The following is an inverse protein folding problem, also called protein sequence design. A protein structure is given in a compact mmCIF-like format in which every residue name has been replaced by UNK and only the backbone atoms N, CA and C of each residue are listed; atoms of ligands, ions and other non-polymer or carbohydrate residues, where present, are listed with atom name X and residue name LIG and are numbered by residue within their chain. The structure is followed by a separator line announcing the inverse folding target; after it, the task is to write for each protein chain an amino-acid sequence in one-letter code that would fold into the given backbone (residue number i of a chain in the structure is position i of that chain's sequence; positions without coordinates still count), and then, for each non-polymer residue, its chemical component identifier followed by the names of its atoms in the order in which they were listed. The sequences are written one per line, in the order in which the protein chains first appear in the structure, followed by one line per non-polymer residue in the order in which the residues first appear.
data_IF_344163482909
#
_entry.id   IF_344163482909
#
_cell.length_a   1.000
_cell.length_b   1.000
_cell.length_c   1.000
_cell.angle_alpha   90.00
_cell.angle_beta   90.00
_cell.angle_gamma   90.00
#
_symmetry.space_group_name_H-M   'P 1'
#
loop_
_entity.id
_entity.type
_entity.pdbx_description
1 polymer ?
#
# COMPACT_ATOMS: atom_id res chain seq x y z
N UNK A 1 -6.51 -25.25 -33.41
CA UNK A 1 -6.68 -26.58 -34.53
C UNK A 1 -8.18 -26.28 -34.69
N UNK A 2 -9.04 -25.80 -35.78
CA UNK A 2 -10.51 -25.88 -36.44
C UNK A 2 -10.83 -27.20 -36.77
N UNK A 3 -10.17 -28.16 -36.72
CA UNK A 3 -10.73 -29.72 -36.75
C UNK A 3 -11.27 -30.34 -35.50
N UNK A 4 -10.61 -29.62 -34.26
CA UNK A 4 -11.15 -30.25 -33.23
C UNK A 4 -12.71 -29.55 -33.17
N UNK A 5 -12.52 -28.02 -33.55
CA UNK A 5 -14.25 -27.82 -33.21
C UNK A 5 -14.93 -27.95 -33.99
N UNK A 6 -14.84 -28.63 -35.41
CA UNK A 6 -15.84 -29.61 -35.93
C UNK A 6 -16.19 -30.43 -35.42
N UNK A 7 -15.45 -31.55 -34.50
CA UNK A 7 -16.03 -32.70 -33.52
C UNK A 7 -17.20 -32.65 -32.47
N UNK A 8 -17.34 -31.33 -32.44
CA UNK A 8 -17.87 -31.52 -31.22
C UNK A 8 -19.68 -30.64 -31.48
N UNK A 9 -20.27 -31.58 -30.55
CA UNK A 9 -21.92 -31.23 -30.90
C UNK A 9 -22.41 -29.67 -30.78
N UNK A 10 -23.60 -29.07 -31.01
CA UNK A 10 -23.71 -28.04 -31.17
C UNK A 10 -23.46 -26.77 -29.87
N UNK A 11 -23.98 -27.23 -28.98
CA UNK A 11 -23.58 -26.49 -28.04
C UNK A 11 -21.91 -26.23 -27.19
N UNK A 12 -21.42 -27.60 -26.83
CA UNK A 12 -19.89 -26.84 -26.45
C UNK A 12 -19.27 -26.69 -27.80
N UNK A 13 -19.71 -26.81 -29.08
CA UNK A 13 -18.91 -25.64 -30.11
C UNK A 13 -19.26 -24.21 -30.09
N UNK A 14 -20.36 -24.30 -30.00
CA UNK A 14 -21.02 -22.70 -29.45
C UNK A 14 -20.16 -22.10 -28.75
N UNK A 15 -20.08 -22.71 -27.32
CA UNK A 15 -19.12 -22.31 -26.05
C UNK A 15 -17.71 -21.85 -26.15
N UNK A 16 -17.09 -22.77 -27.22
CA UNK A 16 -15.65 -22.99 -27.31
C UNK A 16 -15.59 -21.97 -28.60
N UNK A 17 -16.29 -21.30 -29.41
CA UNK A 17 -15.99 -20.81 -30.40
C UNK A 17 -16.23 -19.40 -29.73
N UNK A 18 -16.80 -18.87 -28.58
CA UNK A 18 -17.17 -17.67 -28.37
C UNK A 18 -16.09 -17.27 -27.30
N UNK A 19 -15.81 -18.45 -26.36
CA UNK A 19 -14.32 -18.55 -25.91
C UNK A 19 -13.14 -18.14 -26.69
N UNK A 20 -13.15 -18.44 -28.17
CA UNK A 20 -12.02 -18.19 -28.58
C UNK A 20 -11.94 -16.88 -29.35
N UNK A 21 -13.14 -16.81 -29.57
CA UNK A 21 -13.28 -15.25 -30.09
C UNK A 21 -13.12 -14.18 -29.16
N UNK A 22 -13.29 -14.28 -27.70
CA UNK A 22 -13.01 -13.53 -26.30
C UNK A 22 -11.50 -13.61 -27.04
N UNK A 23 -10.70 -14.70 -26.78
CA UNK A 23 -9.36 -14.94 -26.36
C UNK A 23 -8.43 -13.74 -27.72
N UNK A 24 -8.94 -13.63 -29.10
CA UNK A 24 -8.65 -13.10 -29.95
C UNK A 24 -8.73 -11.64 -29.63
N UNK A 25 -9.93 -11.55 -29.57
CA UNK A 25 -10.36 -10.28 -29.25
C UNK A 25 -9.34 -9.30 -28.03
N UNK A 26 -9.26 -9.99 -27.12
CA UNK A 26 -8.08 -9.10 -26.19
C UNK A 26 -7.20 -9.20 -26.49
N UNK A 27 -6.58 -10.70 -27.26
CA UNK A 27 -4.85 -10.39 -27.82
C UNK A 27 -4.86 -8.64 -28.34
N UNK A 28 -5.65 -8.50 -29.72
CA UNK A 28 -5.70 -7.51 -30.39
C UNK A 28 -6.00 -6.34 -30.01
N UNK A 29 -7.10 -6.47 -28.82
CA UNK A 29 -7.50 -4.99 -28.40
C UNK A 29 -6.56 -4.38 -27.55
N UNK A 30 -5.40 -5.22 -27.04
CA UNK A 30 -4.61 -4.68 -25.73
C UNK A 30 -3.52 -5.18 -26.23
N UNK A 31 -3.03 -5.57 -27.55
CA UNK A 31 -1.55 -5.66 -27.70
C UNK A 31 -0.68 -4.42 -27.79
N UNK A 32 -0.88 -3.29 -27.73
CA UNK A 32 -0.15 -1.88 -28.22
C UNK A 32 -0.24 -1.31 -26.66
N UNK A 33 -1.47 -1.27 -25.50
CA UNK A 33 -1.57 -1.31 -24.09
C UNK A 33 0.31 -0.97 -23.31
N UNK A 34 -0.06 -0.30 -22.47
CA UNK A 34 0.99 -1.23 -20.83
C UNK A 34 0.82 -2.15 -20.52
N UNK A 35 1.69 -2.52 -19.63
CA UNK A 35 1.36 -3.89 -18.51
C UNK A 35 0.19 -3.71 -18.17
N UNK A 36 -0.09 -2.59 -16.99
CA UNK A 36 -1.25 -1.97 -16.97
C UNK A 36 -2.70 -2.07 -17.13
N UNK A 37 -2.27 -1.27 -18.13
CA UNK A 37 -3.69 -1.37 -18.96
C UNK A 37 -3.88 -2.59 -19.59
N UNK A 38 -2.86 -3.68 -19.94
CA UNK A 38 -3.61 -4.97 -20.46
C UNK A 38 -3.94 -5.53 -19.36
N UNK A 39 -3.80 -5.41 -18.23
CA UNK A 39 -4.58 -6.58 -17.03
C UNK A 39 -5.37 -5.67 -16.74
N UNK A 40 -5.73 -4.38 -16.85
CA UNK A 40 -7.06 -4.25 -16.62
C UNK A 40 -8.32 -3.90 -18.05
N UNK A 41 -7.90 -4.17 -18.78
CA UNK A 41 -8.12 -4.28 -19.93
C UNK A 41 -9.05 -6.03 -19.61
N UNK A 42 -8.09 -7.14 -19.41
CA UNK A 42 -8.30 -8.85 -19.67
C UNK A 42 -9.73 -8.71 -18.40
N UNK A 43 -9.84 -8.01 -17.39
CA UNK A 43 -10.68 -8.27 -16.28
C UNK A 43 -11.72 -7.68 -16.59
N UNK A 44 -12.01 -6.23 -17.42
CA UNK A 44 -13.35 -5.95 -18.03
C UNK A 44 -13.55 -6.77 -19.33
N UNK A 45 -12.60 -6.98 -19.97
CA UNK A 45 -13.10 -7.88 -21.63
C UNK A 45 -13.44 -9.27 -20.99
N UNK A 46 -13.18 -10.28 -19.90
CA UNK A 46 -13.49 -11.13 -19.74
C UNK A 46 -14.36 -11.26 -18.88
N UNK A 47 -14.85 -9.95 -18.62
CA UNK A 47 -16.04 -10.24 -17.31
C UNK A 47 -15.56 -10.44 -16.09
N UNK A 48 -14.70 -10.81 -15.65
CA UNK A 48 -14.02 -11.34 -14.42
C UNK A 48 -14.91 -9.71 -13.45
N UNK A 49 -14.25 -8.90 -13.74
CA UNK A 49 -14.49 -7.80 -13.19
C UNK A 49 -15.84 -7.99 -12.19
N UNK A 50 -16.91 -8.40 -13.55
CA UNK A 50 -18.33 -7.90 -13.24
C UNK A 50 -18.74 -9.50 -12.51
N UNK A 51 -18.31 -10.42 -12.34
CA UNK A 51 -18.36 -11.47 -11.91
C UNK A 51 -18.25 -11.02 -9.90
N UNK A 52 -16.53 -10.91 -9.88
CA UNK A 52 -16.24 -10.72 -8.55
C UNK A 52 -17.34 -9.38 -7.73
N UNK A 53 -17.94 -8.37 -8.80
CA UNK A 53 -18.74 -7.23 -7.99
C UNK A 53 -20.00 -7.59 -7.84
N UNK A 54 -20.25 -9.27 -8.71
CA UNK A 54 -21.87 -10.14 -8.11
C UNK A 54 -21.37 -11.00 -6.57
N UNK A 55 -20.44 -11.22 -6.27
CA UNK A 55 -19.99 -11.62 -5.13
C UNK A 55 -21.21 -10.75 -4.01
N UNK A 56 -20.84 -11.76 -2.91
CA UNK A 56 -21.78 -11.22 -1.39
C UNK A 56 -20.50 -9.98 -0.76
N UNK A 57 -21.30 -8.91 -0.31
CA UNK A 57 -20.42 -7.89 -0.25
C UNK A 57 -18.30 -7.51 0.16
N UNK A 58 -18.73 -8.78 0.91
CA UNK A 58 -17.62 -8.66 1.52
C UNK A 58 -16.79 -9.29 0.79
N UNK A 59 -17.09 -10.84 0.20
CA UNK A 59 -16.17 -10.98 -0.83
C UNK A 59 -15.61 -10.22 -1.68
N UNK A 60 -16.88 -9.79 -2.12
CA UNK A 60 -16.73 -9.02 -3.15
C UNK A 60 -15.36 -7.66 -3.06
N UNK A 61 -15.56 -7.23 -2.05
CA UNK A 61 -14.28 -6.34 -1.64
C UNK A 61 -13.27 -6.67 -1.64
N UNK A 62 -12.96 -7.85 -0.78
CA UNK A 62 -11.58 -8.64 -0.49
C UNK A 62 -10.80 -9.28 -2.08
N UNK A 63 -11.55 -9.52 -2.80
CA UNK A 63 -11.66 -9.75 -4.05
C UNK A 63 -11.15 -8.65 -4.87
N UNK A 64 -12.09 -7.71 -4.78
CA UNK A 64 -11.63 -6.42 -5.23
C UNK A 64 -10.75 -6.02 -5.55
N UNK A 65 -10.36 -5.49 -4.29
CA UNK A 65 -8.78 -5.50 -3.60
C UNK A 65 -7.66 -6.05 -3.86
N UNK A 66 -7.93 -7.50 -4.30
CA UNK A 66 -7.01 -7.81 -4.68
C UNK A 66 -6.86 -7.63 -6.56
N UNK A 67 -7.84 -7.37 -6.91
CA UNK A 67 -7.21 -6.96 -8.50
C UNK A 67 -6.36 -5.89 -8.83
N UNK A 68 -6.90 -4.81 -7.74
CA UNK A 68 -6.71 -3.26 -7.74
C UNK A 68 -5.36 -3.36 -7.87
N UNK A 69 -4.78 -4.12 -6.53
CA UNK A 69 -3.55 -4.59 -5.88
C UNK A 69 -2.70 -5.12 -7.27
N UNK A 70 -2.54 -6.22 -8.19
CA UNK A 70 -2.74 -7.06 -9.34
C UNK A 70 -2.25 -5.44 -10.33
N UNK A 71 -3.14 -4.82 -10.85
CA UNK A 71 -3.24 -3.70 -11.95
C UNK A 71 -1.96 -3.06 -11.00
N UNK A 72 -2.09 -2.34 -9.74
CA UNK A 72 -0.68 -1.45 -9.32
C UNK A 72 0.74 -1.93 -9.26
N UNK A 73 0.67 -3.41 -8.91
CA UNK A 73 1.79 -4.25 -9.27
C UNK A 73 2.36 -4.11 -10.71
N UNK A 74 1.67 -4.73 -11.76
CA UNK A 74 1.51 -3.94 -13.15
C UNK A 74 2.13 -2.79 -13.44
N UNK A 75 1.66 -2.07 -13.10
CA UNK A 75 2.11 -0.39 -12.98
C UNK A 75 3.23 0.00 -12.70
N UNK A 76 3.43 -1.03 -11.73
CA UNK A 76 4.91 -0.28 -11.18
C UNK A 76 6.14 -1.20 -11.16
N UNK A 77 5.92 -2.21 -12.08
CA UNK A 77 6.53 -3.28 -12.74
C UNK A 77 8.05 -2.79 -13.44
N UNK A 78 8.64 -3.20 -13.72
CA UNK A 78 9.87 -2.59 -14.23
C UNK A 78 10.74 -3.89 -14.63
N UNK A 79 10.78 -4.41 -16.09
CA UNK A 79 11.27 -5.40 -16.62
C UNK A 79 12.84 -5.28 -15.86
N UNK A 80 13.35 -6.24 -15.69
CA UNK A 80 15.03 -6.72 -14.58
C UNK A 80 15.71 -6.48 -16.25
N UNK A 81 17.05 -5.99 -16.26
CA UNK A 81 17.91 -5.84 -17.45
C UNK A 81 18.56 -6.90 -17.83
N UNK A 82 18.35 -7.97 -17.13
CA UNK A 82 18.79 -9.53 -17.63
C UNK A 82 17.38 -10.18 -18.27
N UNK A 83 16.07 -9.74 -18.37
CA UNK A 83 14.59 -9.86 -18.84
C UNK A 83 14.78 -9.43 -20.01
N UNK A 84 15.10 -8.20 -20.66
CA UNK A 84 14.87 -7.48 -22.01
C UNK A 84 14.26 -7.76 -22.87
N UNK A 85 15.03 -9.19 -23.42
CA UNK A 85 14.54 -9.97 -24.68
C UNK A 85 13.27 -10.71 -24.53
N UNK A 86 12.65 -10.66 -23.08
CA UNK A 86 11.61 -11.64 -23.28
C UNK A 86 10.38 -10.59 -23.34
N UNK A 87 10.06 -9.56 -22.98
CA UNK A 87 9.28 -8.83 -22.95
C UNK A 87 8.62 -8.86 -21.98
N UNK A 88 7.86 -7.55 -22.13
CA UNK A 88 7.37 -6.73 -20.46
C UNK A 88 6.55 -7.75 -19.73
N UNK A 89 5.43 -8.27 -20.58
CA UNK A 89 4.39 -9.13 -19.92
C UNK A 89 5.05 -10.69 -19.63
N UNK A 90 5.82 -11.13 -20.80
CA UNK A 90 6.18 -12.51 -20.19
C UNK A 90 7.27 -12.17 -19.09
N UNK A 91 8.46 -11.23 -19.22
CA UNK A 91 8.76 -10.86 -17.69
C UNK A 91 8.24 -11.10 -16.60
N UNK A 92 7.10 -10.36 -16.45
CA UNK A 92 5.91 -10.18 -15.40
C UNK A 92 5.37 -11.59 -14.95
N UNK A 93 4.59 -12.26 -15.90
CA UNK A 93 4.74 -13.94 -15.62
C UNK A 93 5.45 -14.55 -15.18
N UNK A 94 6.86 -14.73 -15.75
CA UNK A 94 7.73 -15.22 -14.94
C UNK A 94 8.12 -15.00 -13.78
N UNK A 95 8.17 -13.74 -13.38
CA UNK A 95 8.12 -13.26 -11.99
C UNK A 95 7.25 -14.03 -10.89
N UNK A 96 6.24 -13.79 -11.82
CA UNK A 96 4.96 -13.71 -10.83
C UNK A 96 4.45 -15.34 -10.81
N UNK A 97 4.89 -16.04 -11.77
CA UNK A 97 5.11 -17.60 -11.43
C UNK A 97 6.11 -18.23 -9.92
N UNK A 98 7.64 -17.27 -10.36
CA UNK A 98 8.20 -17.82 -9.26
C UNK A 98 7.92 -17.05 -7.98
N UNK A 99 7.42 -16.08 -7.56
CA UNK A 99 6.54 -15.68 -6.65
C UNK A 99 5.72 -16.56 -5.84
N UNK A 100 4.84 -17.59 -6.74
CA UNK A 100 3.70 -18.11 -6.11
C UNK A 100 3.81 -19.33 -6.39
N UNK A 101 5.19 -20.04 -6.33
CA UNK A 101 5.68 -21.43 -6.52
C UNK A 101 6.45 -21.58 -5.35
N UNK A 102 7.46 -20.96 -4.69
CA UNK A 102 8.29 -21.31 -3.93
C UNK A 102 8.78 -20.85 -2.47
N UNK A 103 7.66 -20.24 -2.03
CA UNK A 103 8.03 -19.64 -0.82
C UNK A 103 7.21 -19.75 0.68
N UNK A 104 6.29 -20.87 0.47
CA UNK A 104 5.46 -21.08 1.34
C UNK A 104 5.59 -22.80 2.18
N UNK A 105 6.56 -21.91 3.10
CA UNK A 105 7.17 -23.16 3.90
C UNK A 105 5.95 -23.53 4.88
N UNK A 106 6.08 -25.04 5.21
CA UNK A 106 5.24 -25.98 5.83
C UNK A 106 5.04 -25.29 7.31
N UNK A 107 3.93 -25.15 7.62
CA UNK A 107 3.57 -24.65 9.15
C UNK A 107 4.38 -25.15 10.26
N UNK A 108 5.61 -26.21 9.96
CA UNK A 108 6.54 -26.38 10.82
C UNK A 108 8.14 -26.08 9.99
N UNK A 109 8.42 -25.45 9.03
CA UNK A 109 9.47 -25.29 8.17
C UNK A 109 10.15 -24.08 9.52
N UNK A 110 11.22 -24.12 9.37
CA UNK A 110 11.98 -22.72 10.12
C UNK A 110 12.00 -21.58 9.06
N UNK A 111 11.02 -20.86 9.13
CA UNK A 111 10.51 -19.76 8.02
C UNK A 111 9.65 -18.88 9.13
N UNK A 112 10.06 -17.36 8.55
CA UNK A 112 8.93 -16.33 9.13
C UNK A 112 7.34 -16.64 8.53
N UNK A 113 6.82 -16.57 9.79
CA UNK A 113 5.54 -16.30 9.53
C UNK A 113 4.70 -15.33 8.85
N UNK A 114 4.24 -15.64 8.14
CA UNK A 114 2.88 -14.53 7.58
C UNK A 114 1.60 -15.04 7.84
N UNK A 115 0.94 -14.03 8.80
CA UNK A 115 -0.82 -13.83 8.69
C UNK A 115 -1.17 -12.76 8.59
N UNK A 116 -2.53 -13.17 8.60
CA UNK A 116 -3.72 -11.90 9.03
C UNK A 116 -3.62 -12.42 10.49
N UNK A 117 -4.13 -10.97 11.59
CA UNK A 117 -4.26 -10.97 12.82
C UNK A 117 -5.22 -12.25 13.27
N UNK A 118 -6.09 -12.53 12.72
CA UNK A 118 -7.36 -13.27 13.17
C UNK A 118 -6.83 -14.86 12.94
N UNK A 119 -6.00 -14.94 11.87
CA UNK A 119 -5.37 -16.13 11.92
C UNK A 119 -4.28 -16.65 12.94
N UNK A 120 -3.87 -15.79 13.25
CA UNK A 120 -2.89 -16.14 14.58
C UNK A 120 -3.91 -16.32 15.92
N UNK A 121 -4.94 -16.47 16.20
CA UNK A 121 -5.72 -17.36 16.70
C UNK A 121 -5.04 -18.18 17.62
N UNK A 122 -4.78 -18.62 19.04
CA UNK A 122 -4.33 -19.34 19.31
C UNK A 122 -3.16 -19.93 19.03
N UNK A 123 -2.65 -18.72 18.22
CA UNK A 123 -0.68 -19.63 18.09
C UNK A 123 0.29 -18.48 19.14
N UNK A 124 1.31 -18.78 19.37
CA UNK A 124 2.20 -18.09 20.44
C UNK A 124 3.96 -18.05 19.62
N UNK A 125 4.21 -16.73 19.71
CA UNK A 125 5.74 -16.86 19.21
C UNK A 125 6.73 -15.90 19.60
N UNK A 126 8.19 -16.25 19.85
CA UNK A 126 8.93 -15.68 20.55
C UNK A 126 8.97 -14.60 20.27
N UNK A 127 8.76 -13.97 19.10
CA UNK A 127 9.00 -12.51 18.71
C UNK A 127 7.86 -12.14 17.41
N UNK A 128 7.10 -11.53 17.86
CA UNK A 128 5.98 -10.77 16.46
C UNK A 128 6.37 -9.46 16.21
N UNK A 129 5.84 -9.11 14.88
CA UNK A 129 5.79 -8.21 14.20
C UNK A 129 4.42 -7.62 13.72
N UNK A 130 3.81 -6.96 14.21
CA UNK A 130 2.38 -6.05 13.90
C UNK A 130 2.66 -5.23 13.18
N UNK A 131 2.79 -5.10 11.75
CA UNK A 131 2.80 -4.18 10.80
C UNK A 131 1.60 -3.18 10.07
N UNK A 132 1.60 -2.07 9.60
CA UNK A 132 0.65 -1.36 9.32
C UNK A 132 -0.25 -0.67 10.07
N UNK A 133 0.30 -0.59 11.59
CA UNK A 133 -0.27 -0.25 12.72
C UNK A 133 -0.52 1.72 12.57
N UNK A 134 -1.57 2.04 11.27
CA UNK A 134 -1.61 2.95 10.74
C UNK A 134 -3.45 3.17 10.86
N UNK A 135 -3.93 4.50 11.13
CA UNK A 135 -5.25 4.78 11.46
C UNK A 135 -5.54 4.88 9.31
N UNK A 136 -6.92 4.10 9.48
CA UNK A 136 -7.33 3.15 8.27
C UNK A 136 -7.31 1.95 8.02
N UNK A 137 -5.94 1.51 8.04
CA UNK A 137 -5.96 0.64 8.22
C UNK A 137 -6.01 -0.54 9.59
N UNK A 138 -5.34 -0.33 10.27
CA UNK A 138 -5.47 -0.73 11.40
C UNK A 138 -5.65 -0.20 13.17
N UNK A 139 -7.29 0.68 13.26
CA UNK A 139 -8.27 -0.01 13.04
C UNK A 139 -8.37 0.36 11.22
N UNK A 140 -9.36 -0.57 11.10
CA UNK A 140 -9.90 -0.60 9.36
C UNK A 140 -10.82 0.83 9.38
N UNK A 141 -10.67 1.48 8.73
CA UNK A 141 -11.54 2.26 8.25
C UNK A 141 -12.92 2.49 8.58
N UNK A 142 -13.57 1.06 8.03
CA UNK A 142 -15.02 0.31 7.88
C UNK A 142 -14.94 0.38 9.25
N UNK A 143 -14.39 -0.33 10.58
CA UNK A 143 -14.61 -0.32 11.58
C UNK A 143 -15.16 0.99 12.27
N UNK A 144 -13.99 1.71 12.03
CA UNK A 144 -13.85 3.40 12.36
C UNK A 144 -15.19 4.29 11.84
N UNK A 145 -15.80 3.70 10.80
CA UNK A 145 -17.35 4.16 10.30
C UNK A 145 -18.35 4.05 10.68
N UNK A 146 -18.40 2.45 11.06
CA UNK A 146 -19.85 1.40 11.32
C UNK A 146 -19.73 1.92 13.22
N UNK A 147 -18.66 2.64 13.89
CA UNK A 147 -18.74 2.94 15.38
C UNK A 147 -17.82 2.36 16.21
N UNK A 148 -18.22 2.54 17.71
CA UNK A 148 -17.60 2.00 18.94
C UNK A 148 -17.88 0.84 19.06
N UNK A 149 -18.41 -0.09 18.61
CA UNK A 149 -18.66 -1.23 18.98
C UNK A 149 -17.66 -2.14 18.23
N UNK A 150 -17.80 -1.65 16.85
CA UNK A 150 -16.60 -2.09 15.38
C UNK A 150 -15.32 -1.61 16.15
N UNK A 151 -15.23 -0.83 16.58
CA UNK A 151 -14.11 -0.20 17.10
C UNK A 151 -13.11 -1.21 18.03
N UNK A 152 -14.23 -1.22 19.12
CA UNK A 152 -14.02 -2.15 20.01
C UNK A 152 -13.87 -3.68 19.61
N UNK A 153 -14.31 -4.30 18.58
CA UNK A 153 -13.89 -5.47 18.23
C UNK A 153 -12.32 -4.79 17.52
N UNK A 154 -11.92 -4.23 16.60
CA UNK A 154 -10.71 -4.22 16.28
C UNK A 154 -9.45 -4.06 16.94
N UNK A 155 -9.67 -3.20 18.71
CA UNK A 155 -9.20 -3.11 19.36
C UNK A 155 -8.91 -4.82 20.33
N UNK A 156 -10.00 -5.55 20.10
CA UNK A 156 -9.91 -6.81 21.17
C UNK A 156 -9.01 -7.56 19.97
N UNK A 157 -9.07 -7.15 18.89
CA UNK A 157 -7.81 -7.81 17.59
C UNK A 157 -6.32 -7.78 17.97
N UNK A 158 -6.03 -6.44 18.35
CA UNK A 158 -4.78 -5.21 18.70
C UNK A 158 -4.51 -6.12 19.96
N UNK A 159 -5.41 -6.45 20.83
CA UNK A 159 -4.92 -7.57 22.08
C UNK A 159 -4.45 -8.52 21.84
N UNK A 160 -5.14 -9.52 20.91
CA UNK A 160 -5.01 -10.68 20.70
C UNK A 160 -3.62 -11.07 19.71
N UNK A 161 -3.58 -9.95 19.22
CA UNK A 161 -1.99 -9.83 18.15
C UNK A 161 -1.18 -9.62 19.00
N UNK A 162 -1.52 -8.74 20.18
CA UNK A 162 0.04 -8.57 20.76
C UNK A 162 0.38 -9.13 21.65
N UNK A 163 -0.43 -9.85 22.33
CA UNK A 163 -0.75 -10.83 23.37
C UNK A 163 0.02 -12.51 22.54
N UNK A 164 0.04 -12.47 21.40
CA UNK A 164 0.70 -13.42 20.30
C UNK A 164 2.72 -13.49 20.95
N UNK A 165 2.84 -12.20 21.18
CA UNK A 165 4.25 -12.26 21.33
C UNK A 165 4.60 -13.12 22.78
N UNK A 166 5.77 -13.79 23.17
CA UNK A 166 6.05 -14.13 24.05
C UNK A 166 7.10 -13.75 24.77
N UNK A 167 8.34 -13.34 23.83
CA UNK A 167 9.35 -12.39 24.32
C UNK A 167 9.57 -11.15 23.79
N UNK A 168 9.49 -10.83 22.22
CA UNK A 168 9.33 -9.61 22.25
C UNK A 168 7.93 -9.21 20.93
N UNK A 169 7.71 -7.61 21.38
CA UNK A 169 6.78 -7.25 20.21
C UNK A 169 6.96 -5.87 19.97
N UNK A 170 7.11 -6.00 18.12
CA UNK A 170 7.70 -4.99 17.32
C UNK A 170 6.49 -4.37 17.06
N UNK A 171 6.19 -2.99 17.05
CA UNK A 171 4.91 -2.38 16.45
C UNK A 171 5.52 -1.46 15.11
N UNK A 172 4.80 -1.74 13.94
CA UNK A 172 5.43 -0.66 12.87
C UNK A 172 4.66 0.24 12.44
N UNK A 173 4.35 1.39 11.50
CA UNK A 173 3.77 2.09 10.90
C UNK A 173 4.76 2.85 9.80
N UNK A 174 3.75 2.95 8.89
CA UNK A 174 4.69 4.12 7.81
C UNK A 174 3.94 5.48 7.33
N UNK A 175 4.90 6.31 7.57
CA UNK A 175 4.79 7.46 7.68
C UNK A 175 3.72 8.07 5.44
N UNK A 176 4.40 7.25 4.92
CA UNK A 176 3.17 7.05 3.49
C UNK A 176 3.88 5.67 3.22
N UNK A 177 2.62 5.16 2.52
CA UNK A 177 1.94 4.11 1.72
C UNK A 177 1.27 4.23 0.75
N UNK A 178 2.06 3.32 0.05
CA UNK A 178 1.34 3.22 -1.66
C UNK A 178 0.19 2.02 -1.41
N UNK A 179 -0.85 2.37 -1.81
CA UNK A 179 -2.00 2.14 -0.89
C UNK A 179 -3.22 1.90 -2.67
N UNK A 180 -3.53 0.70 -3.01
CA UNK A 180 -4.28 0.98 -4.27
C UNK A 180 -4.26 1.73 -5.23
N UNK A 181 -2.56 1.66 -6.19
CA UNK A 181 -1.90 2.87 -6.98
C UNK A 181 -1.82 4.34 -6.51
N UNK A 182 -2.10 4.91 -5.29
CA UNK A 182 -2.39 5.93 -4.75
C UNK A 182 -1.42 5.91 -3.72
N UNK A 183 -0.49 7.20 -2.76
CA UNK A 183 -0.34 7.46 -2.23
C UNK A 183 -0.88 8.12 -0.52
N UNK A 184 -0.83 6.82 0.41
CA UNK A 184 -1.79 7.47 1.64
C UNK A 184 -0.68 7.58 2.67
N UNK A 185 -1.16 8.47 3.30
CA UNK A 185 -0.57 9.14 4.20
C UNK A 185 -1.43 9.36 5.83
N UNK A 186 -1.22 7.95 6.29
CA UNK A 186 -1.99 7.84 7.24
C UNK A 186 -1.16 8.52 8.82
N UNK A 187 -2.19 8.54 10.01
CA UNK A 187 -1.76 9.04 11.59
C UNK A 187 -1.42 7.27 11.70
N UNK A 188 -0.17 7.42 12.72
CA UNK A 188 -0.35 6.36 13.37
C UNK A 188 -1.45 5.97 13.90
N UNK A 189 -1.63 4.43 14.53
CA UNK A 189 -3.13 4.03 14.88
C UNK A 189 -3.07 4.01 16.27
N UNK A 190 -4.21 4.89 17.00
CA UNK A 190 -4.74 4.96 18.56
C UNK A 190 -4.09 3.97 19.26
N UNK A 191 -4.08 2.79 18.37
CA UNK A 191 -3.93 1.10 19.69
C UNK A 191 -2.49 1.74 20.17
N UNK A 192 -1.43 2.22 19.48
CA UNK A 192 -0.21 2.44 20.17
C UNK A 192 -0.19 3.70 21.12
N UNK A 193 -0.83 4.62 20.79
CA UNK A 193 -0.86 5.22 21.64
C UNK A 193 -2.11 5.29 22.94
N UNK A 194 -2.58 4.11 23.54
CA UNK A 194 -3.24 3.71 23.81
C UNK A 194 -2.76 2.92 24.82
N UNK A 195 -1.31 2.10 24.92
CA UNK A 195 0.38 1.82 25.21
C UNK A 195 0.44 2.67 25.94
N UNK A 196 1.16 1.72 27.62
CA UNK A 196 1.91 2.87 28.67
C UNK A 196 3.04 3.37 27.98
N UNK A 197 3.68 4.59 28.12
CA UNK A 197 4.69 5.26 26.86
C UNK A 197 5.89 4.36 28.06
N UNK A 198 5.71 3.95 29.31
CA UNK A 198 6.95 3.04 29.53
C UNK A 198 7.15 1.83 28.93
N UNK A 199 6.24 1.48 28.41
CA UNK A 199 6.45 0.40 28.10
C UNK A 199 6.93 -0.08 26.17
N UNK A 200 6.89 1.45 25.69
CA UNK A 200 7.15 1.58 24.46
C UNK A 200 9.02 2.23 24.32
N UNK A 201 9.91 1.36 23.37
CA UNK A 201 10.82 2.01 22.71
C UNK A 201 10.76 2.65 21.21
N UNK A 202 10.71 3.81 20.89
CA UNK A 202 10.59 4.17 19.90
C UNK A 202 11.86 4.33 19.22
N UNK A 203 11.73 3.62 18.01
CA UNK A 203 12.95 3.03 17.21
C UNK A 203 12.74 4.02 16.09
N UNK A 204 13.66 5.50 15.80
CA UNK A 204 13.83 6.44 14.50
C UNK A 204 14.79 5.37 13.58
N UNK A 205 14.44 4.68 12.65
CA UNK A 205 15.31 3.99 11.65
C UNK A 205 15.76 5.50 11.24
N UNK A 206 17.54 5.89 11.49
CA UNK A 206 18.15 6.85 10.75
C UNK A 206 18.35 6.58 9.51
N UNK A 207 17.48 6.31 8.62
CA UNK A 207 17.71 5.86 7.15
C UNK A 207 18.76 6.66 6.11
N UNK A 208 19.90 6.19 6.50
CA UNK A 208 20.86 6.68 5.73
C UNK A 208 20.63 6.72 4.02
N UNK A 209 19.66 7.62 3.55
CA UNK A 209 19.79 7.14 2.32
C UNK A 209 21.09 7.18 1.56
N UNK A 210 21.90 6.55 1.12
CA UNK A 210 23.48 6.14 0.38
C UNK A 210 22.96 6.63 -1.15
N UNK A 211 22.32 7.54 -1.64
CA UNK A 211 21.99 8.16 -3.18
C UNK A 211 22.90 7.33 -4.04
N UNK A 212 22.64 6.62 -4.59
CA UNK A 212 24.43 6.76 -5.49
C UNK A 212 24.78 7.78 -6.09
N UNK A 213 25.53 8.62 -6.12
CA UNK A 213 26.13 9.36 -6.91
C UNK A 213 26.61 8.87 -8.58
N UNK A 214 25.94 8.70 -8.65
CA UNK A 214 26.30 8.63 -10.63
C UNK A 214 25.74 9.15 -11.34
N UNK A 215 26.21 10.62 -11.89
CA UNK A 215 26.44 11.41 -12.73
C UNK A 215 27.36 12.41 -12.60
N UNK A 216 28.38 12.56 -12.74
CA UNK A 216 29.58 13.55 -13.04
C UNK A 216 29.38 14.64 -13.88
N UNK A 217 28.97 16.02 -13.63
CA UNK A 217 28.96 17.08 -14.83
C UNK A 217 28.60 18.30 -13.74
N UNK A 218 30.08 18.60 -13.65
CA UNK A 218 29.96 20.15 -13.55
C UNK A 218 28.76 21.20 -14.20
N UNK A 219 27.60 21.64 -13.79
CA UNK A 219 27.08 22.85 -13.48
C UNK A 219 26.13 23.41 -12.89
N UNK A 220 26.75 24.49 -12.55
CA UNK A 220 26.16 25.42 -11.12
C UNK A 220 24.88 25.66 -11.75
N UNK A 221 23.81 24.84 -10.73
CA UNK A 221 22.01 24.92 -10.68
C UNK A 221 22.37 25.14 -9.09
N UNK A 222 21.44 26.28 -8.78
CA UNK A 222 20.95 26.65 -7.63
C UNK A 222 20.43 25.60 -6.79
N UNK A 223 20.53 25.53 -5.76
CA UNK A 223 19.09 24.60 -4.87
C UNK A 223 17.96 25.27 -5.52
N UNK A 224 17.15 24.59 -6.92
CA UNK A 224 16.11 24.81 -6.57
C UNK A 224 14.56 24.13 -5.28
N UNK A 225 14.95 24.97 -4.10
CA UNK A 225 13.78 25.06 -3.49
C UNK A 225 12.60 24.93 -4.07
N UNK A 226 11.72 23.95 -4.06
CA UNK A 226 10.30 24.34 -4.45
C UNK A 226 9.00 23.89 -3.30
N UNK A 227 9.63 23.99 -2.33
CA UNK A 227 8.82 24.08 -1.22
C UNK A 227 8.54 25.29 -0.16
N UNK A 228 7.31 25.90 -0.57
CA UNK A 228 7.62 27.57 0.04
C UNK A 228 8.01 27.69 1.93
N UNK A 229 8.21 26.58 1.94
CA UNK A 229 8.50 26.28 3.74
C UNK A 229 9.91 26.52 3.78
N UNK A 230 10.63 27.12 4.70
CA UNK A 230 12.14 26.99 5.07
C UNK A 230 12.14 26.10 6.13
N UNK A 231 12.35 25.13 6.70
CA UNK A 231 12.77 24.26 7.67
C UNK A 231 13.46 25.33 8.87
N UNK A 232 13.19 24.85 10.10
CA UNK A 232 13.52 25.79 10.81
C UNK A 232 13.22 27.62 10.97
N UNK A 233 12.14 27.83 9.40
CA UNK A 233 11.79 29.02 10.10
C UNK A 233 10.84 29.32 10.91
N UNK A 234 10.72 30.95 11.43
CA UNK A 234 9.69 31.73 11.98
C UNK A 234 8.64 31.52 11.52
N UNK A 235 7.72 31.24 12.37
CA UNK A 235 6.01 31.48 11.49
C UNK A 235 5.46 31.96 12.60
N UNK A 236 4.17 32.55 12.75
CA UNK A 236 3.12 33.34 13.19
C UNK A 236 1.71 32.72 13.14
N UNK A 237 1.18 32.13 13.93
CA UNK A 237 -0.57 31.64 13.89
C UNK A 237 -1.34 32.44 14.55
N UNK A 238 -2.10 33.32 13.93
CA UNK A 238 -3.38 33.86 14.46
C UNK A 238 -3.84 33.05 16.04
N UNK A 239 -4.06 31.72 16.29
CA UNK A 239 -4.33 31.48 17.46
C UNK A 239 -3.36 30.88 18.18
N UNK A 240 -2.23 30.39 17.40
CA UNK A 240 -1.59 29.32 18.29
C UNK A 240 0.15 30.37 18.71
N UNK A 241 0.53 31.45 18.23
CA UNK A 241 1.54 32.57 18.43
C UNK A 241 2.37 32.20 17.49
N UNK A 242 3.49 32.35 17.97
CA UNK A 242 5.41 32.52 16.92
C UNK A 242 5.47 30.68 17.58
N UNK A 243 5.97 30.13 16.33
CA UNK A 243 6.59 29.36 16.37
C UNK A 243 7.58 28.82 15.39
N UNK A 244 8.34 27.63 15.84
CA UNK A 244 9.46 27.17 14.69
C UNK A 244 9.19 26.13 13.98
N UNK A 245 9.23 26.10 12.40
CA UNK A 245 8.74 25.21 11.55
C UNK A 245 9.82 24.02 11.46
N UNK A 246 9.43 22.57 12.45
CA UNK A 246 10.00 21.36 12.67
C UNK A 246 10.32 20.51 11.65
N UNK A 247 9.59 20.54 10.84
CA UNK A 247 8.63 19.58 9.28
C UNK A 247 7.98 20.23 8.81
N UNK A 248 8.11 19.72 7.12
CA UNK A 248 7.24 20.05 6.11
C UNK A 248 7.50 18.82 5.20
N UNK A 249 5.96 18.89 5.23
CA UNK A 249 5.60 17.22 4.51
C UNK A 249 4.99 17.51 3.02
N UNK A 250 5.15 16.42 2.33
CA UNK A 250 4.22 16.60 0.63
C UNK A 250 4.64 18.24 0.20
N UNK A 251 3.73 18.31 -1.02
CA UNK A 251 3.88 19.43 -1.93
C UNK A 251 2.85 20.23 -2.07
N UNK A 252 2.60 21.13 -2.50
CA UNK A 252 1.27 21.63 -3.16
C UNK A 252 0.49 22.13 -1.78
N UNK A 253 -1.32 22.07 -2.56
CA UNK A 253 -2.33 22.81 -1.61
C UNK A 253 -2.62 21.33 -0.11
N UNK A 254 -2.08 20.50 -0.52
CA UNK A 254 -1.93 19.47 1.07
C UNK A 254 -0.75 19.56 1.73
N UNK A 255 -0.08 20.25 1.10
CA UNK A 255 1.33 20.52 2.29
C UNK A 255 1.28 20.55 3.50
N UNK A 256 1.58 19.84 4.18
CA UNK A 256 1.20 19.64 6.09
C UNK A 256 2.99 20.10 6.68
N UNK A 257 2.80 20.75 7.90
CA UNK A 257 3.54 21.25 8.67
C UNK A 257 3.77 21.20 9.50
N UNK A 258 4.29 20.56 10.54
CA UNK A 258 5.01 20.58 12.02
C UNK A 258 5.50 21.73 12.62
N UNK A 259 5.15 22.73 13.24
CA UNK A 259 5.54 23.76 13.99
C UNK A 259 5.69 23.54 15.18
N UNK A 260 6.01 23.58 16.13
CA UNK A 260 6.41 24.09 17.39
C UNK A 260 6.24 25.53 17.79
N UNK A 261 5.08 25.81 18.85
CA UNK A 261 4.80 26.89 19.06
C UNK A 261 5.21 27.01 20.45
N UNK A 262 5.58 28.50 20.84
CA UNK A 262 6.16 28.53 22.26
C UNK A 262 5.24 28.51 23.30
N UNK A 263 4.05 29.15 23.08
CA UNK A 263 2.68 28.44 24.13
C UNK A 263 2.07 27.42 24.25
N UNK A 264 2.03 26.96 22.75
CA UNK A 264 1.03 25.78 22.51
C UNK A 264 1.73 24.37 22.24
N UNK A 265 3.38 24.25 22.29
CA UNK A 265 3.83 23.35 22.04
C UNK A 265 3.60 22.86 20.28
N UNK A 266 3.59 21.77 20.32
CA UNK A 266 3.87 21.16 18.74
C UNK A 266 2.12 20.74 18.01
N UNK A 267 2.33 21.30 16.97
CA UNK A 267 1.40 21.08 15.97
C UNK A 267 1.73 21.20 14.54
N UNK A 268 0.38 20.15 14.31
CA UNK A 268 0.57 19.75 12.95
C UNK A 268 -0.76 20.79 12.01
N UNK A 269 -0.08 21.36 10.61
CA UNK A 269 -1.28 22.35 10.30
C UNK A 269 -0.89 21.94 8.44
N UNK A 270 -2.44 21.77 7.72
CA UNK A 270 -2.25 21.80 6.55
C UNK A 270 -2.02 23.40 6.04
N UNK A 271 -0.64 23.97 5.07
CA UNK A 271 -0.09 25.11 4.86
C UNK A 271 -1.56 25.70 4.41
N UNK A 272 -2.17 25.08 3.18
CA UNK A 272 -3.48 25.68 2.32
C UNK A 272 -4.52 26.37 3.44
N UNK A 273 -4.78 25.88 5.10
CA UNK A 273 -5.72 26.29 5.47
C UNK A 273 -4.95 26.62 7.22
N UNK A 274 -4.25 26.64 6.90
CA UNK A 274 -3.21 27.04 7.97
C UNK A 274 -3.10 28.91 8.69
N UNK A 275 -3.53 29.26 7.57
CA UNK A 275 -2.90 30.55 7.64
C UNK A 275 -1.55 31.01 8.43
N UNK A 276 -0.91 30.63 7.87
CA UNK A 276 0.69 30.64 8.89
C UNK A 276 1.10 31.91 7.97
N UNK A 277 1.40 32.66 8.99
CA UNK A 277 2.50 34.16 8.52
C UNK A 277 4.26 33.46 8.34
N UNK A 278 5.04 33.23 7.07
CA UNK A 278 6.37 33.08 7.45
C UNK A 278 7.29 34.59 8.01
N UNK A 279 7.97 34.63 8.55
CA UNK A 279 8.60 35.99 9.66
C UNK A 279 10.25 35.93 8.61
#
# INVERSE_FOLDING_TARGET
DPSLRNALGGRPRNGLTEFVELIDHIRESLSERTLAEQVEGVLEISGLRAAVAALEPREAEARGENLTELIAMANSYRVPDEDQEMGELAAFLSQASLDAGETQASKHADAVQLMTLHSAKGLEFPLVFIVGMEEGLFPNQRAMEEGPQQLEEERRLAYVGMTRAERQLVLSYAESRRWRGSAAYNAPSRFIRELPGRCLSEVRPKVQLTRPSSFGGAASAAPLNTSPVKLGGNVRHPRFGEGVVVQAYGQGDHARVQVNFDDHGMKELVLAFSKLEFL
#
